data_IF_224618519201
#
_entry.id   IF_224618519201
#
_cell.length_a   1.000
_cell.length_b   1.000
_cell.length_c   1.000
_cell.angle_alpha   90.00
_cell.angle_beta   90.00
_cell.angle_gamma   90.00
#
_symmetry.space_group_name_H-M   'P 1'
#
loop_
_entity.id
_entity.type
_entity.pdbx_description
1 polymer ?
#
# COMPACT_ATOMS: atom_id res chain seq x y z
N UNK A 1 -6.84 -13.46 15.73
CA UNK A 1 -7.63 -13.70 14.05
C UNK A 1 -6.92 -14.09 13.38
N UNK A 2 -7.32 -14.92 12.32
CA UNK A 2 -6.52 -15.64 11.28
C UNK A 2 -7.07 -14.69 9.90
N UNK A 3 -5.88 -14.60 9.39
CA UNK A 3 -6.33 -13.64 8.08
C UNK A 3 -5.54 -13.98 7.06
N UNK A 4 -6.50 -14.03 5.89
CA UNK A 4 -5.82 -13.50 4.63
C UNK A 4 -4.94 -12.83 4.16
N UNK A 5 -3.57 -12.95 3.91
CA UNK A 5 -2.97 -11.70 3.06
C UNK A 5 -2.01 -11.69 1.62
N UNK A 6 -3.23 -10.89 0.76
CA UNK A 6 -2.21 -10.70 -0.48
C UNK A 6 -2.68 -9.44 -1.24
N UNK A 7 -2.02 -9.60 -2.58
CA UNK A 7 -0.76 -10.64 -3.00
C UNK A 7 0.00 -9.88 -3.36
N UNK A 8 0.91 -8.94 -3.23
CA UNK A 8 2.34 -8.10 -3.45
C UNK A 8 3.55 -8.65 -2.09
N UNK A 9 3.92 -9.33 -2.35
CA UNK A 9 5.56 -9.11 -1.22
C UNK A 9 6.90 -8.85 -2.36
N UNK A 10 7.26 -8.26 -1.80
CA UNK A 10 8.94 -7.86 -2.53
C UNK A 10 10.08 -7.65 -1.42
N UNK A 11 11.15 -7.45 -1.61
CA UNK A 11 12.21 -6.45 -0.74
C UNK A 11 12.18 -5.25 -1.58
N UNK A 12 12.11 -3.97 -0.62
CA UNK A 12 12.62 -3.00 -1.07
C UNK A 12 14.62 -2.69 -0.72
N UNK A 13 14.99 -2.52 -1.65
CA UNK A 13 15.82 -1.94 -1.31
C UNK A 13 16.40 -0.26 -1.68
N UNK A 14 16.83 0.40 -0.50
CA UNK A 14 16.55 1.75 -0.16
C UNK A 14 17.52 2.24 0.09
N UNK A 15 17.85 3.45 -0.64
CA UNK A 15 19.34 4.01 -0.25
C UNK A 15 19.00 5.55 -1.08
N UNK A 16 19.77 6.55 0.35
CA UNK A 16 19.98 7.82 -0.11
C UNK A 16 20.91 8.01 -0.90
N UNK A 17 20.65 8.37 -2.30
CA UNK A 17 21.63 9.10 -3.52
C UNK A 17 22.81 10.18 -2.97
N UNK A 18 23.80 10.27 -3.44
CA UNK A 18 24.91 11.14 -3.73
C UNK A 18 24.74 11.26 -4.78
N UNK A 19 24.49 13.00 -5.06
CA UNK A 19 24.39 13.65 -6.43
C UNK A 19 25.67 13.74 -7.26
N UNK A 20 26.94 13.39 -6.29
CA UNK A 20 28.44 13.22 -7.05
C UNK A 20 28.32 11.77 -7.66
N UNK A 21 28.12 10.52 -6.57
CA UNK A 21 27.68 9.51 -7.38
C UNK A 21 27.54 8.76 -7.87
N UNK A 22 26.25 9.45 -8.33
CA UNK A 22 25.38 9.36 -9.55
C UNK A 22 25.89 9.70 -11.43
N UNK A 23 26.10 11.02 -10.24
CA UNK A 23 27.12 11.91 -11.70
C UNK A 23 28.48 11.15 -12.26
N UNK A 24 29.28 10.60 -11.59
CA UNK A 24 30.34 9.87 -11.49
C UNK A 24 29.93 8.69 -12.22
N UNK A 25 28.95 7.75 -12.05
CA UNK A 25 28.61 6.60 -12.25
C UNK A 25 27.97 6.78 -13.53
N UNK A 26 27.22 7.93 -14.38
CA UNK A 26 26.93 8.41 -15.38
C UNK A 26 28.42 8.32 -16.74
N UNK A 27 29.37 8.92 -15.57
CA UNK A 27 30.50 9.75 -16.75
C UNK A 27 31.32 8.28 -17.07
N UNK A 28 31.81 7.45 -15.85
CA UNK A 28 32.34 5.88 -16.10
C UNK A 28 31.65 5.01 -17.22
N UNK A 29 30.45 4.95 -17.36
CA UNK A 29 29.97 4.54 -18.38
C UNK A 29 30.04 4.59 -19.82
N UNK A 30 30.58 6.29 -19.71
CA UNK A 30 30.27 6.88 -21.18
C UNK A 30 28.87 6.77 -21.46
N UNK A 31 27.81 7.23 -20.86
CA UNK A 31 26.16 7.39 -20.37
C UNK A 31 25.53 9.07 -20.65
N UNK A 32 26.65 10.41 -20.50
CA UNK A 32 26.29 11.43 -20.52
C UNK A 32 25.16 11.93 -21.96
N UNK A 33 25.75 11.49 -22.75
CA UNK A 33 25.48 12.23 -24.26
C UNK A 33 23.63 11.51 -23.83
N UNK A 34 23.66 10.14 -23.87
CA UNK A 34 22.65 9.45 -23.91
C UNK A 34 21.59 9.82 -22.91
N UNK A 35 21.98 10.30 -21.46
CA UNK A 35 21.13 10.40 -20.64
C UNK A 35 20.46 11.66 -20.87
N UNK A 36 21.32 12.68 -21.01
CA UNK A 36 20.85 14.03 -21.69
C UNK A 36 19.70 13.78 -22.42
N UNK A 37 19.58 12.87 -23.84
CA UNK A 37 18.99 12.36 -24.72
C UNK A 37 17.22 11.81 -24.15
N UNK A 38 17.67 10.95 -23.38
CA UNK A 38 16.67 10.52 -22.74
C UNK A 38 15.74 11.18 -21.54
N UNK A 39 16.39 12.40 -20.95
CA UNK A 39 15.90 13.23 -20.07
C UNK A 39 15.09 14.11 -20.71
N UNK A 40 15.38 14.71 -22.45
CA UNK A 40 14.83 15.41 -23.35
C UNK A 40 13.61 14.41 -24.09
N UNK A 41 13.95 13.18 -23.89
CA UNK A 41 12.55 12.35 -24.84
C UNK A 41 12.28 11.24 -23.59
N UNK A 42 11.61 11.49 -22.66
CA UNK A 42 11.25 10.34 -21.67
C UNK A 42 10.60 8.84 -22.11
N UNK A 43 10.98 7.88 -21.69
CA UNK A 43 9.75 6.22 -22.35
C UNK A 43 8.51 6.53 -20.73
N UNK A 44 7.99 5.62 -20.69
CA UNK A 44 6.92 5.14 -20.20
C UNK A 44 7.29 4.07 -18.91
N UNK A 45 9.08 3.85 -19.27
CA UNK A 45 8.97 2.43 -18.30
C UNK A 45 10.64 2.80 -18.53
N UNK A 46 11.40 1.43 -17.27
CA UNK A 46 13.15 1.27 -17.93
C UNK A 46 13.29 0.23 -18.37
N UNK A 47 13.42 0.31 -19.96
CA UNK A 47 14.39 -0.64 -20.75
C UNK A 47 15.75 -0.78 -20.68
N UNK A 48 16.39 0.43 -20.68
CA UNK A 48 17.83 0.41 -20.25
C UNK A 48 18.70 1.33 -19.31
N UNK A 49 19.11 0.97 -18.91
CA UNK A 49 20.60 2.18 -17.83
C UNK A 49 19.62 3.10 -18.26
N UNK A 50 19.77 3.60 -19.69
CA UNK A 50 19.61 5.28 -19.35
C UNK A 50 18.30 5.72 -18.94
N UNK A 51 17.06 5.18 -19.10
CA UNK A 51 16.01 5.34 -18.27
C UNK A 51 16.11 5.12 -17.27
N UNK A 52 16.58 4.51 -16.23
CA UNK A 52 17.01 4.68 -15.00
C UNK A 52 17.59 5.83 -14.77
N UNK A 53 18.22 5.97 -14.78
CA UNK A 53 19.23 7.77 -14.82
C UNK A 53 17.66 8.68 -15.06
N UNK A 54 17.69 8.94 -16.22
CA UNK A 54 16.73 9.41 -16.79
C UNK A 54 15.24 10.17 -16.02
N UNK A 55 15.40 8.87 -15.53
CA UNK A 55 13.63 9.03 -14.73
C UNK A 55 14.14 9.79 -13.16
N UNK A 56 14.95 9.17 -12.52
CA UNK A 56 15.62 9.98 -11.38
C UNK A 56 15.92 11.28 -11.48
N UNK A 57 16.37 11.82 -12.30
CA UNK A 57 16.85 12.71 -12.45
C UNK A 57 15.99 13.89 -12.85
N UNK A 58 14.59 13.06 -13.80
CA UNK A 58 13.36 14.07 -13.84
C UNK A 58 12.76 14.02 -12.40
N UNK A 59 12.71 13.17 -11.47
CA UNK A 59 12.09 13.10 -10.67
C UNK A 59 12.95 14.25 -9.29
N UNK A 60 14.18 14.30 -9.09
CA UNK A 60 14.94 15.39 -8.76
C UNK A 60 14.52 16.84 -9.27
N UNK A 61 14.08 17.02 -10.33
CA UNK A 61 14.36 18.13 -11.40
C UNK A 61 12.17 18.39 -10.83
N UNK A 62 11.54 17.38 -10.98
CA UNK A 62 10.28 18.07 -10.82
C UNK A 62 9.88 18.32 -9.01
N UNK A 63 11.07 17.55 -8.20
CA UNK A 63 10.79 17.36 -6.57
C UNK A 63 9.18 15.99 -6.18
N UNK A 64 9.24 15.58 -7.58
CA UNK A 64 7.89 14.52 -7.39
C UNK A 64 8.57 13.40 -7.51
N UNK A 65 8.01 12.15 -6.81
CA UNK A 65 8.60 11.13 -6.49
C UNK A 65 7.85 10.48 -7.46
N UNK A 66 8.60 8.66 -8.09
CA UNK A 66 7.76 8.23 -9.09
C UNK A 66 8.28 6.67 -9.11
N UNK A 67 7.52 6.12 -9.49
CA UNK A 67 7.75 4.37 -9.78
C UNK A 67 7.97 4.19 -11.21
N UNK A 68 8.77 3.53 -11.45
CA UNK A 68 9.21 3.04 -12.91
C UNK A 68 8.86 1.40 -13.04
N UNK A 69 8.59 0.83 -13.62
CA UNK A 69 9.00 -0.68 -13.81
C UNK A 69 10.30 -1.31 -14.87
N UNK A 70 11.04 -2.02 -14.86
CA UNK A 70 12.15 -2.60 -15.24
C UNK A 70 11.48 -3.55 -16.24
N UNK A 71 11.76 -3.26 -17.43
CA UNK A 71 11.47 -4.44 -17.99
C UNK A 71 12.21 -5.14 -18.96
N UNK A 72 13.91 -4.91 -18.72
CA UNK A 72 15.18 -5.22 -19.13
C UNK A 72 15.74 -5.66 -17.80
N UNK A 73 16.10 -7.55 -18.10
CA UNK A 73 16.35 -8.35 -16.72
C UNK A 73 18.19 -7.65 -16.52
N UNK A 74 19.09 -6.90 -17.77
CA UNK A 74 20.01 -6.36 -17.88
C UNK A 74 20.54 -5.19 -16.85
N UNK A 75 18.97 -4.21 -16.68
CA UNK A 75 18.74 -3.18 -16.08
C UNK A 75 18.82 -3.43 -14.37
N UNK A 76 18.22 -4.76 -13.84
CA UNK A 76 18.08 -5.05 -12.98
C UNK A 76 19.61 -5.65 -12.32
N UNK A 77 20.06 -6.00 -13.03
CA UNK A 77 21.35 -6.88 -12.49
C UNK A 77 22.34 -5.92 -12.88
N UNK A 78 22.49 -5.03 -13.41
CA UNK A 78 23.31 -3.35 -13.02
C UNK A 78 22.67 -3.52 -11.59
N UNK A 79 21.71 -2.64 -12.01
CA UNK A 79 21.48 -2.05 -10.30
C UNK A 79 21.59 -2.61 -9.17
N UNK A 80 21.30 -3.99 -9.16
CA UNK A 80 22.07 -4.80 -7.82
C UNK A 80 23.37 -4.77 -7.71
N UNK A 81 24.21 -4.78 -8.57
CA UNK A 81 25.99 -4.94 -8.85
C UNK A 81 25.92 -3.67 -8.08
N UNK A 82 25.44 -2.42 -8.40
CA UNK A 82 25.97 -1.14 -8.18
C UNK A 82 25.41 -0.30 -7.11
N UNK A 83 24.28 -1.06 -6.32
CA UNK A 83 23.66 -0.08 -5.53
C UNK A 83 22.78 -1.40 -3.72
N UNK A 84 23.05 -2.58 -4.59
CA UNK A 84 22.08 -3.35 -3.17
C UNK A 84 23.49 -3.48 -1.84
N UNK A 85 24.54 -4.03 -2.29
CA UNK A 85 25.52 -4.00 -0.85
C UNK A 85 25.32 -2.54 -0.40
N UNK A 86 25.01 -1.44 -0.77
CA UNK A 86 25.17 -0.07 -0.22
C UNK A 86 23.58 0.30 0.64
N UNK A 87 22.68 -1.00 0.33
CA UNK A 87 21.28 -0.15 0.46
C UNK A 87 20.88 -1.46 1.76
N UNK A 88 19.91 -0.58 2.62
CA UNK A 88 18.84 -1.07 3.72
C UNK A 88 18.06 -1.97 3.05
N UNK A 89 18.25 -3.23 3.13
CA UNK A 89 17.10 -4.23 2.36
C UNK A 89 15.83 -4.47 3.80
N UNK A 90 14.33 -3.81 3.58
CA UNK A 90 13.70 -4.02 3.91
C UNK A 90 12.66 -4.90 3.23
N UNK A 91 11.43 -5.42 4.17
CA UNK A 91 10.02 -6.15 3.45
C UNK A 91 9.68 -5.43 2.43
N UNK A 92 9.32 -5.52 1.47
CA UNK A 92 8.41 -4.43 1.09
C UNK A 92 6.51 -5.08 -0.18
N UNK A 93 6.42 -4.33 -0.53
CA UNK A 93 4.97 -4.84 -1.27
C UNK A 93 3.85 -4.56 -0.01
N UNK A 94 2.61 -4.35 -0.29
CA UNK A 94 1.52 -3.61 0.89
C UNK A 94 1.16 -5.01 1.20
N UNK A 95 0.94 -6.12 0.89
CA UNK A 95 0.95 -7.54 1.78
C UNK A 95 2.21 -8.05 2.35
N UNK A 96 2.91 -7.87 2.15
CA UNK A 96 4.15 -8.14 3.38
C UNK A 96 3.91 -7.10 4.21
N UNK A 97 3.88 -5.68 3.74
CA UNK A 97 4.20 -4.84 4.91
C UNK A 97 2.68 -4.62 6.14
N UNK A 98 1.51 -5.56 5.41
CA UNK A 98 0.35 -5.57 6.49
C UNK A 98 0.65 -6.56 7.10
N UNK A 99 0.97 -7.92 6.94
CA UNK A 99 1.44 -8.99 7.48
C UNK A 99 1.94 -8.83 8.39
N UNK A 100 3.36 -8.07 8.32
CA UNK A 100 4.19 -7.48 9.49
C UNK A 100 3.73 -6.78 10.76
N UNK A 101 2.55 -6.09 10.06
CA UNK A 101 2.21 -5.55 11.17
C UNK A 101 0.99 -6.42 11.87
N UNK A 102 0.21 -6.93 11.18
CA UNK A 102 -0.77 -7.82 11.67
C UNK A 102 -0.42 -8.54 12.59
N UNK A 103 0.91 -9.40 12.45
CA UNK A 103 1.94 -10.04 13.04
C UNK A 103 2.48 -10.07 14.66
N UNK A 104 2.79 -8.67 14.14
CA UNK A 104 3.07 -7.76 15.41
C UNK A 104 2.13 -7.15 16.34
N UNK A 105 0.90 -6.36 16.00
CA UNK A 105 -0.07 -6.42 16.33
C UNK A 105 -0.90 -7.64 16.91
N UNK A 106 -0.15 -8.84 17.25
CA UNK A 106 -0.94 -10.35 18.07
C UNK A 106 -2.04 -10.68 17.03
N UNK A 107 -2.01 -10.67 15.41
CA UNK A 107 -2.84 -11.36 14.94
C UNK A 107 -1.91 -12.92 15.35
N UNK A 108 -3.34 -13.94 15.25
CA UNK A 108 -2.62 -15.67 15.33
C UNK A 108 -2.19 -15.93 14.48
N UNK A 109 -2.96 -16.14 13.12
CA UNK A 109 -1.98 -16.29 12.07
C UNK A 109 -2.59 -15.49 11.06
N UNK A 110 -1.25 -15.18 10.03
CA UNK A 110 -1.87 -14.11 9.17
C UNK A 110 -1.23 -15.14 8.17
N UNK A 111 -1.96 -15.78 6.88
CA UNK A 111 -1.51 -16.92 5.69
C UNK A 111 -1.33 -15.69 4.49
N UNK A 112 -0.31 -15.70 4.14
CA UNK A 112 0.34 -14.82 2.66
C UNK A 112 0.67 -14.86 1.41
N UNK A 113 0.45 -14.82 0.38
CA UNK A 113 0.62 -15.38 -0.56
C UNK A 113 1.98 -14.66 -1.14
N UNK A 114 2.76 -16.14 -0.97
CA UNK A 114 4.24 -15.42 -1.57
C UNK A 114 4.53 -16.99 -2.90
N UNK A 115 4.58 -16.21 -3.74
CA UNK A 115 4.71 -17.25 -4.68
C UNK A 115 6.09 -17.57 -5.23
N UNK A 116 7.22 -16.72 -5.21
CA UNK A 116 8.57 -17.30 -4.53
C UNK A 116 9.23 -16.36 -3.39
N UNK A 117 10.06 -16.98 -2.93
CA UNK A 117 10.44 -16.67 -1.35
C UNK A 117 12.06 -16.63 -1.51
N UNK A 118 12.88 -15.57 -0.68
CA UNK A 118 14.34 -15.69 -0.80
C UNK A 118 14.53 -16.12 0.72
N UNK A 119 15.64 -16.41 1.34
CA UNK A 119 16.01 -16.60 3.01
C UNK A 119 15.61 -15.09 3.69
N UNK A 120 16.40 -13.96 2.44
CA UNK A 120 16.25 -12.60 3.41
C UNK A 120 14.93 -12.15 3.30
N UNK A 121 14.34 -12.68 2.38
CA UNK A 121 12.59 -12.07 2.76
C UNK A 121 12.17 -12.99 3.71
N UNK A 122 12.54 -14.47 3.72
CA UNK A 122 11.86 -14.87 4.68
C UNK A 122 12.21 -14.44 6.24
N UNK A 123 13.66 -14.35 6.67
CA UNK A 123 14.22 -13.51 7.88
C UNK A 123 13.25 -12.25 8.52
N UNK A 124 12.43 -11.46 7.11
CA UNK A 124 12.11 -10.35 7.34
C UNK A 124 10.86 -10.52 8.18
N UNK A 125 9.71 -11.50 7.58
CA UNK A 125 8.46 -12.06 7.93
C UNK A 125 8.39 -12.06 9.58
N UNK A 126 7.56 -11.44 10.10
CA UNK A 126 6.66 -11.42 11.66
C UNK A 126 6.42 -12.69 11.60
N UNK A 127 6.75 -13.16 13.33
CA UNK A 127 6.33 -14.80 13.69
C UNK A 127 5.04 -15.15 13.43
N UNK A 128 3.98 -14.72 13.34
CA UNK A 128 2.58 -14.90 13.31
C UNK A 128 2.26 -14.97 10.96
N UNK A 129 3.35 -14.71 10.69
CA UNK A 129 3.10 -14.89 9.34
C UNK A 129 3.82 -16.53 8.64
N UNK A 130 2.60 -17.04 8.23
CA UNK A 130 2.19 -18.30 7.56
C UNK A 130 2.38 -18.43 6.15
N UNK A 131 3.56 -19.10 5.20
CA UNK A 131 3.04 -20.33 4.20
C UNK A 131 2.71 -21.36 3.98
N UNK A 132 1.36 -21.27 3.20
CA UNK A 132 0.67 -23.35 3.06
C UNK A 132 1.96 -23.90 2.70
N UNK A 133 1.47 -25.41 2.99
CA UNK A 133 2.43 -26.09 2.08
C UNK A 133 2.04 -27.67 2.29
N UNK A 134 1.63 -28.31 0.84
CA UNK A 134 2.12 -29.87 1.05
C UNK A 134 2.96 -30.77 1.74
N UNK A 135 2.68 -31.46 2.92
CA UNK A 135 3.87 -32.14 3.30
C UNK A 135 2.98 -33.43 3.83
N UNK A 136 3.38 -34.48 3.05
CA UNK A 136 3.07 -35.84 2.97
C UNK A 136 1.49 -36.17 2.70
N UNK A 137 1.05 -35.44 1.79
CA UNK A 137 -0.44 -35.24 1.12
C UNK A 137 -1.29 -34.17 2.39
N UNK A 138 -0.58 -33.69 2.96
CA UNK A 138 -1.41 -32.84 3.92
C UNK A 138 -1.13 -30.91 4.15
N UNK A 139 -1.79 -30.36 4.11
CA UNK A 139 -1.99 -28.62 4.25
C UNK A 139 -0.95 -29.18 5.79
N UNK A 140 0.14 -28.33 5.82
CA UNK A 140 0.89 -27.38 7.04
C UNK A 140 1.50 -26.17 6.38
N UNK A 141 0.74 -25.01 7.63
CA UNK A 141 1.04 -23.87 7.77
C UNK A 141 2.35 -23.90 8.36
N UNK A 142 3.31 -23.26 7.72
CA UNK A 142 4.89 -23.10 7.83
C UNK A 142 4.86 -21.44 7.84
N UNK A 143 6.44 -21.08 9.09
CA UNK A 143 7.09 -20.03 8.96
C UNK A 143 7.62 -20.11 7.62
N UNK A 144 7.62 -19.31 6.93
CA UNK A 144 8.51 -18.49 5.40
C UNK A 144 10.27 -19.20 6.08
N UNK A 145 10.91 -18.87 6.89
CA UNK A 145 12.19 -19.83 7.28
C UNK A 145 12.13 -20.85 7.72
N UNK A 146 11.23 -21.74 7.39
CA UNK A 146 10.87 -23.17 7.83
C UNK A 146 10.40 -24.00 6.37
N UNK A 147 10.36 -23.05 5.63
CA UNK A 147 9.38 -23.35 3.97
C UNK A 147 11.02 -24.10 3.11
N UNK A 148 10.66 -24.64 2.07
CA UNK A 148 11.91 -24.88 1.16
C UNK A 148 12.28 -22.98 0.37
N UNK A 149 13.58 -22.96 0.54
CA UNK A 149 13.15 -21.79 -0.57
C UNK A 149 13.21 -22.21 -2.36
N UNK A 150 12.73 -21.76 -2.84
CA UNK A 150 13.20 -22.37 -3.87
C UNK A 150 13.91 -22.47 -5.18
N UNK A 151 15.05 -21.82 -4.59
CA UNK A 151 16.77 -22.24 -5.03
C UNK A 151 16.87 -20.99 -6.42
N UNK A 152 15.49 -20.26 -5.98
CA UNK A 152 15.85 -18.75 -7.05
C UNK A 152 15.96 -17.55 -6.06
N UNK A 153 17.04 -17.01 -6.46
CA UNK A 153 17.47 -15.45 -5.70
C UNK A 153 16.36 -14.61 -6.56
N UNK A 154 15.55 -14.78 -7.49
CA UNK A 154 14.44 -14.09 -8.26
C UNK A 154 13.22 -13.60 -7.15
N UNK A 155 13.70 -13.07 -5.83
CA UNK A 155 12.16 -12.02 -5.52
C UNK A 155 12.23 -10.55 -6.18
N UNK A 156 11.43 -10.35 -6.48
CA UNK A 156 11.19 -9.18 -6.72
C UNK A 156 12.03 -7.96 -6.09
N UNK A 157 12.88 -7.01 -6.53
CA UNK A 157 13.48 -6.42 -5.70
C UNK A 157 13.16 -4.90 -6.64
N UNK A 158 12.34 -3.94 -5.33
CA UNK A 158 12.12 -2.33 -5.75
C UNK A 158 13.70 -1.47 -5.12
N UNK A 159 14.36 -1.10 -6.09
CA UNK A 159 15.57 -0.46 -5.56
C UNK A 159 14.52 1.21 -5.14
N UNK A 160 14.72 1.76 -4.21
CA UNK A 160 14.19 2.98 -3.77
C UNK A 160 15.19 3.67 -3.70
N UNK A 161 15.19 4.82 -4.46
CA UNK A 161 16.24 5.75 -4.31
C UNK A 161 15.97 7.21 -3.73
N UNK A 162 15.86 7.53 -2.44
CA UNK A 162 15.88 8.76 -1.64
C UNK A 162 16.65 10.17 -2.19
N UNK A 163 15.79 10.64 -2.20
CA UNK A 163 16.81 12.00 -2.60
C UNK A 163 16.41 13.37 -1.48
N UNK A 164 17.22 14.08 -1.12
CA UNK A 164 16.94 15.07 -0.44
C UNK A 164 17.15 16.71 -1.20
N UNK A 165 16.26 17.23 -0.71
CA UNK A 165 16.35 19.13 -1.53
C UNK A 165 17.64 20.05 -1.66
N UNK A 166 18.01 20.30 -2.33
CA UNK A 166 19.67 20.55 -3.00
C UNK A 166 20.40 19.81 -3.18
N UNK A 167 19.82 18.41 -3.01
CA UNK A 167 21.27 17.47 -3.80
C UNK A 167 21.23 17.51 -5.24
N UNK A 168 22.46 18.05 -6.08
CA UNK A 168 22.36 18.30 -7.35
C UNK A 168 23.70 16.95 -8.32
N UNK A 169 23.10 16.34 -9.13
CA UNK A 169 23.76 15.94 -9.87
C UNK A 169 23.97 16.49 -11.28
N UNK A 170 25.16 16.49 -11.71
CA UNK A 170 25.82 17.25 -12.50
C UNK A 170 26.42 16.08 -13.46
N UNK A 171 25.63 16.14 -14.67
CA UNK A 171 25.27 15.43 -16.40
C UNK A 171 25.85 16.20 -17.52
N UNK A 172 27.52 16.26 -17.81
CA UNK A 172 28.11 16.88 -18.79
C UNK A 172 27.68 18.85 -18.08
N UNK A 173 27.38 19.52 -19.14
CA UNK A 173 27.10 20.78 -18.48
C UNK A 173 25.86 21.46 -18.05
N UNK A 174 24.74 20.61 -17.66
CA UNK A 174 23.45 20.52 -17.08
C UNK A 174 23.52 19.87 -15.67
N UNK A 175 22.74 20.32 -14.68
CA UNK A 175 22.56 20.30 -13.59
C UNK A 175 20.83 20.16 -12.83
N UNK A 176 20.86 19.11 -12.70
CA UNK A 176 20.01 18.44 -12.12
C UNK A 176 19.50 18.76 -10.38
N UNK A 177 18.90 19.32 -9.82
CA UNK A 177 18.52 20.14 -8.27
C UNK A 177 17.42 19.27 -7.97
N UNK A 178 16.98 18.48 -7.15
CA UNK A 178 16.13 17.79 -6.05
C UNK A 178 15.19 19.21 -5.08
N UNK A 179 14.23 19.71 -5.91
CA UNK A 179 13.46 20.83 -5.33
C UNK A 179 13.14 20.34 -3.87
N UNK A 180 12.62 19.19 -3.37
CA UNK A 180 12.13 18.36 -2.64
C UNK A 180 12.65 17.12 -2.25
N UNK A 181 12.56 16.76 -0.83
CA UNK A 181 12.63 15.37 -0.17
C UNK A 181 11.80 14.55 -0.53
N UNK A 182 12.12 13.67 -1.40
CA UNK A 182 11.36 12.56 -2.36
C UNK A 182 12.02 11.26 -2.60
N UNK A 183 11.51 10.51 -3.18
CA UNK A 183 12.29 8.87 -3.48
C UNK A 183 11.87 8.71 -5.10
N UNK A 184 12.60 8.26 -6.26
CA UNK A 184 12.42 7.89 -7.02
C UNK A 184 12.36 5.85 -6.99
N UNK A 185 11.45 5.20 -7.89
CA UNK A 185 11.44 3.21 -7.55
C UNK A 185 11.87 2.88 -8.62
N UNK A 186 12.44 2.14 -8.80
CA UNK A 186 13.01 1.11 -10.31
C UNK A 186 12.56 -0.36 -9.69
N UNK A 187 11.52 -0.48 -10.24
CA UNK A 187 10.78 -1.82 -9.96
C UNK A 187 10.88 -2.69 -11.24
N UNK A 188 11.95 -3.85 -10.52
CA UNK A 188 11.88 -5.29 -11.23
C UNK A 188 10.94 -6.36 -10.38
N UNK A 189 9.92 -6.86 -10.78
CA UNK A 189 9.15 -7.29 -10.09
C UNK A 189 7.96 -8.41 -11.38
N UNK A 190 8.77 -9.68 -11.62
CA UNK A 190 7.69 -10.41 -12.52
C UNK A 190 6.39 -10.68 -12.40
N UNK A 191 7.11 -11.56 -10.84
CA UNK A 191 5.75 -11.74 -9.79
C UNK A 191 4.47 -10.98 -9.82
N UNK A 192 4.97 -10.25 -8.81
CA UNK A 192 3.68 -9.26 -8.98
C UNK A 192 3.16 -8.57 -9.71
N UNK A 193 4.26 -8.42 -10.89
CA UNK A 193 2.93 -7.41 -12.13
C UNK A 193 2.67 -8.16 -12.99
N UNK A 194 2.82 -9.54 -12.65
CA UNK A 194 2.13 -10.51 -13.14
C UNK A 194 0.43 -11.20 -12.13
N UNK A 195 0.46 -10.55 -10.84
CA UNK A 195 -0.20 -10.93 -9.86
C UNK A 195 -0.01 -12.35 -9.43
N UNK A 196 1.38 -12.73 -9.22
CA UNK A 196 1.31 -14.77 -9.46
C UNK A 196 0.82 -14.82 -8.20
N UNK A 197 0.14 -16.31 -7.83
CA UNK A 197 -0.58 -16.86 -6.39
C UNK A 197 -0.08 -18.10 -6.64
N UNK A 198 0.56 -18.31 -5.27
CA UNK A 198 1.14 -19.41 -4.97
C UNK A 198 -0.07 -20.77 -5.13
N UNK A 199 0.16 -21.79 -6.31
CA UNK A 199 -1.37 -22.41 -6.12
C UNK A 199 -1.55 -23.31 -4.74
N UNK A 200 -0.81 -23.71 -3.82
CA UNK A 200 -0.60 -24.04 -2.65
C UNK A 200 -1.69 -23.06 -1.49
N UNK A 201 -1.04 -21.70 -1.72
CA UNK A 201 -2.08 -20.42 -1.07
C UNK A 201 -2.89 -20.76 -1.56
N UNK A 202 -3.55 -20.44 -2.76
CA UNK A 202 -4.84 -20.83 -4.10
C UNK A 202 -5.40 -21.78 -3.62
N UNK A 203 -5.58 -23.05 -2.97
CA UNK A 203 -5.93 -24.05 -3.15
C UNK A 203 -6.34 -23.94 -1.41
N UNK A 204 -5.32 -23.77 -0.30
CA UNK A 204 -5.44 -23.87 1.00
C UNK A 204 -6.63 -22.54 1.55
N UNK A 205 -6.53 -21.46 0.87
CA UNK A 205 -7.82 -20.42 1.13
C UNK A 205 -8.52 -20.84 0.80
N UNK A 206 -9.17 -21.54 0.01
CA UNK A 206 -10.23 -21.79 -1.07
C UNK A 206 -10.82 -22.96 -0.16
N UNK A 207 -10.04 -23.52 0.18
CA UNK A 207 -10.41 -25.41 1.21
C UNK A 207 -10.79 -24.89 2.34
N UNK A 208 -10.41 -24.13 2.95
CA UNK A 208 -9.99 -23.11 4.84
C UNK A 208 -10.67 -21.71 4.73
N UNK A 209 -11.43 -21.79 3.53
CA UNK A 209 -12.14 -20.12 3.88
C UNK A 209 -13.09 -20.17 5.12
N UNK A 210 -13.74 -21.05 5.57
CA UNK A 210 -14.89 -21.00 6.47
C UNK A 210 -13.90 -21.00 8.02
N UNK A 211 -12.33 -21.13 7.84
CA UNK A 211 -11.67 -20.72 9.32
C UNK A 211 -11.20 -19.44 9.30
N UNK A 212 -11.17 -18.45 8.11
CA UNK A 212 -10.49 -17.63 8.34
C UNK A 212 -11.64 -16.13 9.19
N UNK A 213 -10.82 -15.15 9.47
CA UNK A 213 -11.97 -13.93 10.12
C UNK A 213 -11.72 -12.63 9.51
N UNK A 214 -10.44 -12.48 8.47
CA UNK A 214 -11.11 -11.62 7.29
C UNK A 214 -10.03 -12.03 6.14
N UNK A 215 -10.11 -11.16 5.11
CA UNK A 215 -8.53 -11.18 3.72
C UNK A 215 -9.20 -9.61 3.50
N UNK A 216 -7.22 -9.14 3.49
CA UNK A 216 -6.92 -7.98 3.56
C UNK A 216 -5.93 -8.42 2.06
N UNK A 217 -6.30 -7.62 1.40
CA UNK A 217 -6.15 -8.09 -0.64
C UNK A 217 -5.76 -6.17 -1.07
N UNK A 218 -4.23 -6.44 -1.76
CA UNK A 218 -3.57 -5.29 -1.91
C UNK A 218 -2.82 -5.74 -3.65
N UNK A 219 -2.25 -4.99 -4.65
CA UNK A 219 -1.57 -5.08 -5.37
C UNK A 219 -1.82 -4.95 -7.21
N UNK A 220 -3.09 -4.92 -7.41
CA UNK A 220 -3.27 -4.29 -8.37
C UNK A 220 -3.47 -3.81 -9.31
N UNK A 221 -2.46 -2.62 -8.64
CA UNK A 221 -2.19 -1.35 -9.39
C UNK A 221 -0.88 -1.18 -10.31
N UNK A 222 -0.10 -2.88 -10.14
CA UNK A 222 0.90 -3.09 -11.06
C UNK A 222 0.38 -3.68 -12.24
N UNK A 223 -0.64 -4.02 -12.27
CA UNK A 223 -0.80 -5.08 -13.40
C UNK A 223 -0.69 -4.28 -14.56
N UNK A 224 -0.41 -4.67 -15.96
CA UNK A 224 -0.14 -4.17 -16.95
C UNK A 224 -1.41 -4.47 -17.86
N UNK A 225 -1.74 -3.75 -19.01
CA UNK A 225 -2.67 -4.08 -19.81
C UNK A 225 -2.82 -5.59 -20.93
N UNK A 226 -1.51 -5.71 -21.02
CA UNK A 226 -1.61 -7.07 -21.63
C UNK A 226 0.02 -7.52 -21.45
N UNK A 227 0.03 -9.05 -21.21
CA UNK A 227 0.85 -9.98 -21.06
C UNK A 227 1.59 -10.34 -22.56
N UNK A 228 3.28 -10.72 -22.22
CA UNK A 228 3.52 -11.33 -23.36
C UNK A 228 3.07 -12.67 -23.90
N UNK A 229 2.20 -13.20 -22.66
CA UNK A 229 1.92 -14.60 -22.84
C UNK A 229 0.28 -14.47 -23.78
N UNK A 230 -0.09 -13.62 -24.01
CA UNK A 230 -1.40 -13.05 -24.35
C UNK A 230 -2.65 -12.66 -23.66
N UNK A 231 -2.31 -12.87 -22.28
CA UNK A 231 -2.97 -12.51 -21.30
C UNK A 231 -3.38 -11.14 -21.40
N UNK A 232 -4.07 -10.51 -20.43
CA UNK A 232 -4.21 -9.33 -19.97
C UNK A 232 -5.01 -9.02 -18.32
N UNK A 233 -4.82 -7.25 -17.90
CA UNK A 233 -5.25 -7.55 -16.68
C UNK A 233 -6.48 -7.85 -16.62
N UNK A 234 -7.84 -8.18 -17.17
CA UNK A 234 -9.20 -8.80 -16.68
C UNK A 234 -8.71 -10.35 -16.83
N UNK A 235 -8.13 -11.33 -17.50
CA UNK A 235 -8.10 -12.30 -16.90
C UNK A 235 -7.61 -12.58 -15.45
N UNK A 236 -6.53 -11.38 -15.42
CA UNK A 236 -5.76 -11.51 -13.71
C UNK A 236 -6.84 -11.22 -12.99
N UNK A 237 -7.53 -9.95 -12.85
CA UNK A 237 -8.89 -9.49 -11.98
C UNK A 237 -9.69 -10.49 -11.92
N UNK A 238 -10.34 -10.94 -13.09
CA UNK A 238 -11.68 -11.39 -12.95
C UNK A 238 -11.29 -13.42 -12.14
N UNK A 239 -9.87 -13.94 -12.35
CA UNK A 239 -9.91 -15.07 -12.14
C UNK A 239 -9.61 -14.63 -10.50
N UNK A 240 -8.97 -13.97 -9.38
CA UNK A 240 -8.76 -13.66 -8.59
C UNK A 240 -10.31 -13.19 -7.53
N UNK A 241 -10.90 -12.33 -8.12
CA UNK A 241 -12.41 -11.99 -7.54
C UNK A 241 -13.19 -13.17 -7.58
N UNK A 242 -13.15 -14.37 -8.82
CA UNK A 242 -13.76 -15.74 -8.64
C UNK A 242 -12.82 -16.24 -7.15
N UNK A 243 -11.47 -16.30 -7.14
CA UNK A 243 -11.11 -16.80 -5.84
C UNK A 243 -12.31 -16.27 -4.78
N UNK A 244 -11.86 -14.94 -4.64
CA UNK A 244 -12.61 -14.10 -3.58
C UNK A 244 -14.09 -14.47 -3.46
N UNK A 245 -14.68 -14.89 -4.45
CA UNK A 245 -16.51 -14.91 -4.31
C UNK A 245 -16.19 -16.84 -4.05
N UNK A 246 -15.47 -17.97 -3.99
CA UNK A 246 -15.34 -18.89 -3.57
C UNK A 246 -15.61 -18.75 -2.00
N UNK A 247 -14.34 -17.56 -1.67
CA UNK A 247 -13.89 -17.48 -0.05
C UNK A 247 -15.14 -17.06 0.50
N UNK A 248 -16.24 -16.33 -0.09
CA UNK A 248 -17.46 -15.50 0.38
C UNK A 248 -18.62 -16.43 0.41
N UNK A 249 -18.57 -16.88 -0.54
CA UNK A 249 -19.69 -18.31 -0.35
C UNK A 249 -19.78 -19.11 0.64
N UNK A 250 -18.27 -19.69 1.20
CA UNK A 250 -17.87 -21.07 1.78
C UNK A 250 -18.15 -20.12 3.43
N UNK A 251 -17.36 -18.59 3.19
CA UNK A 251 -17.92 -17.76 4.88
C UNK A 251 -18.57 -16.23 4.76
N UNK A 252 -19.43 -16.10 4.50
CA UNK A 252 -20.43 -14.98 3.98
C UNK A 252 -19.63 -13.92 5.08
N UNK A 253 -19.06 -14.87 6.42
CA UNK A 253 -19.03 -13.47 7.49
C UNK A 253 -17.22 -12.98 6.97
N UNK A 254 -16.70 -13.86 6.26
CA UNK A 254 -15.15 -13.44 6.09
C UNK A 254 -15.16 -11.91 5.39
N UNK A 255 -14.70 -10.97 6.03
CA UNK A 255 -14.50 -9.28 6.23
C UNK A 255 -13.37 -9.25 5.19
N UNK A 256 -13.43 -8.67 4.14
CA UNK A 256 -13.04 -7.88 2.61
C UNK A 256 -12.02 -6.85 2.83
N UNK A 257 -11.14 -6.71 3.03
CA UNK A 257 -10.43 -5.13 2.72
C UNK A 257 -9.64 -5.29 1.51
N UNK A 258 -9.80 -4.46 0.63
CA UNK A 258 -9.02 -3.80 0.02
C UNK A 258 -7.99 -2.53 -0.29
N UNK A 259 -6.77 -2.58 -0.34
CA UNK A 259 -6.04 -1.43 -0.18
C UNK A 259 -5.48 -1.36 -1.65
N UNK A 260 -6.04 -0.30 -1.94
CA UNK A 260 -5.27 0.84 -3.63
C UNK A 260 -4.24 0.77 -3.37
N UNK A 261 -3.89 1.28 -4.63
CA UNK A 261 -2.21 1.53 -4.80
C UNK A 261 -2.50 2.46 -5.97
N UNK A 262 -1.21 3.27 -6.33
CA UNK A 262 -1.20 4.23 -7.37
C UNK A 262 -0.79 3.41 -8.91
N UNK A 263 -2.44 3.58 -9.47
CA UNK A 263 -2.32 2.80 -10.91
C UNK A 263 -1.75 3.40 -11.78
N UNK A 264 -0.79 2.40 -12.72
CA UNK A 264 -0.36 2.83 -14.07
C UNK A 264 -1.56 3.47 -15.23
N UNK A 265 -2.90 2.95 -14.68
CA UNK A 265 -3.29 3.11 -15.78
C UNK A 265 -4.98 2.95 -15.54
N UNK A 266 -5.73 3.94 -15.85
CA UNK A 266 -7.07 4.11 -15.26
C UNK A 266 -8.18 3.17 -15.54
N UNK A 267 -7.54 2.80 -16.97
CA UNK A 267 -8.21 1.22 -17.84
C UNK A 267 -8.08 -0.10 -16.79
N UNK A 268 -7.13 -0.09 -16.17
CA UNK A 268 -7.17 -1.38 -14.99
C UNK A 268 -8.25 -1.07 -13.89
N UNK A 269 -7.48 0.27 -13.18
CA UNK A 269 -8.51 0.47 -12.11
C UNK A 269 -9.99 0.66 -12.24
N UNK A 270 -10.37 1.58 -13.18
CA UNK A 270 -11.83 1.55 -13.75
C UNK A 270 -12.27 -0.12 -13.61
N UNK A 271 -11.73 -0.89 -13.99
CA UNK A 271 -12.35 -2.19 -14.78
C UNK A 271 -12.16 -3.48 -13.06
N UNK A 272 -11.48 -2.94 -12.26
CA UNK A 272 -11.60 -3.16 -10.76
C UNK A 272 -12.91 -2.97 -9.89
N UNK A 273 -12.74 -1.54 -10.07
CA UNK A 273 -13.88 -0.85 -9.27
C UNK A 273 -15.11 -1.11 -9.31
N UNK A 274 -15.32 -1.36 -11.33
CA UNK A 274 -16.64 -1.72 -11.39
C UNK A 274 -17.13 -2.97 -10.77
N UNK A 275 -16.17 -4.74 -9.75
CA UNK A 275 -16.16 -5.83 -10.05
C UNK A 275 -16.07 -6.05 -8.33
N UNK A 276 -16.11 -5.25 -7.69
CA UNK A 276 -15.78 -5.35 -6.00
C UNK A 276 -16.93 -5.92 -5.24
N UNK A 277 -17.87 -6.75 -5.97
CA UNK A 277 -18.77 -7.12 -5.35
C UNK A 277 -18.75 -8.32 -4.18
N UNK A 278 -17.63 -8.80 -4.53
CA UNK A 278 -17.49 -9.61 -2.81
C UNK A 278 -15.99 -8.93 -1.64
N UNK A 279 -16.07 -7.56 -2.69
CA UNK A 279 -15.31 -7.08 -1.54
C UNK A 279 -16.53 -6.01 -0.57
N UNK A 280 -15.73 -6.17 0.89
CA UNK A 280 -16.73 -5.73 1.78
C UNK A 280 -16.19 -3.88 2.16
N UNK A 281 -14.74 -3.77 1.96
CA UNK A 281 -14.38 -2.32 1.90
C UNK A 281 -13.17 -2.20 1.27
N UNK A 282 -13.35 -0.49 0.81
CA UNK A 282 -11.63 -0.33 -0.01
C UNK A 282 -10.87 0.72 0.95
N UNK A 283 -9.71 1.22 1.05
CA UNK A 283 -8.26 1.62 1.18
C UNK A 283 -7.93 2.41 0.36
N UNK A 284 -7.98 3.32 0.26
CA UNK A 284 -6.79 4.40 -0.27
C UNK A 284 -6.37 5.86 0.08
N UNK A 285 -5.30 6.76 -0.60
CA UNK A 285 -5.05 7.70 0.25
C UNK A 285 -5.35 8.49 -0.75
N UNK A 286 -5.59 10.36 -0.43
CA UNK A 286 -6.09 11.52 -1.10
C UNK A 286 -5.87 11.78 -2.46
N UNK A 287 -4.52 10.93 -3.28
CA UNK A 287 -3.64 11.14 -4.25
C UNK A 287 -4.36 9.92 -5.37
N UNK A 288 -4.97 8.77 -4.50
CA UNK A 288 -5.36 7.49 -5.54
C UNK A 288 -7.20 8.55 -5.40
N UNK A 289 -7.27 8.84 -4.74
CA UNK A 289 -9.15 9.26 -4.67
C UNK A 289 -9.03 10.13 -5.70
N UNK A 290 -8.18 11.25 -5.90
CA UNK A 290 -8.19 12.35 -6.55
C UNK A 290 -7.94 12.26 -8.31
N UNK A 291 -7.41 10.87 -8.07
CA UNK A 291 -6.90 10.38 -9.54
C UNK A 291 -8.18 8.89 -9.99
N UNK A 292 -8.60 8.92 -8.96
CA UNK A 292 -9.56 7.66 -9.43
C UNK A 292 -10.55 7.69 -10.62
N UNK A 293 -10.40 7.03 -11.34
CA UNK A 293 -11.11 7.39 -12.89
C UNK A 293 -13.37 7.55 -12.52
N UNK A 294 -13.53 7.04 -11.22
CA UNK A 294 -14.80 7.18 -11.25
C UNK A 294 -14.45 9.07 -10.76
N UNK A 295 -14.03 9.22 -10.10
CA UNK A 295 -14.13 10.81 -10.47
C UNK A 295 -13.68 11.93 -12.16
N UNK A 296 -13.11 10.85 -12.68
CA UNK A 296 -13.07 11.75 -13.75
C UNK A 296 -13.59 13.02 -14.51
N UNK A 297 -13.34 13.85 -14.65
CA UNK A 297 -13.82 15.51 -14.96
C UNK A 297 -14.15 16.22 -14.31
N UNK A 298 -14.51 15.54 -12.20
CA UNK A 298 -15.05 16.73 -11.89
C UNK A 298 -13.65 17.54 -11.00
N UNK A 299 -13.46 18.45 -11.90
CA UNK A 299 -12.13 19.10 -11.39
C UNK A 299 -12.16 20.28 -10.27
N UNK A 300 -13.35 20.33 -10.07
CA UNK A 300 -13.62 21.10 -8.43
C UNK A 300 -13.16 20.08 -7.96
N UNK A 301 -13.87 19.28 -7.34
CA UNK A 301 -13.98 17.98 -6.43
C UNK A 301 -12.34 17.31 -6.16
N UNK A 302 -11.74 17.02 -7.73
CA UNK A 302 -10.41 17.03 -7.36
C UNK A 302 -9.57 17.71 -6.33
N UNK A 303 -9.38 19.11 -7.08
CA UNK A 303 -8.62 20.18 -6.36
C UNK A 303 -9.34 20.10 -4.58
N UNK A 304 -10.34 20.02 -4.04
CA UNK A 304 -10.91 20.21 -2.75
C UNK A 304 -9.76 18.92 -2.32
N UNK A 305 -10.05 17.74 -2.77
CA UNK A 305 -9.31 16.68 -2.07
C UNK A 305 -7.89 17.10 -2.26
N UNK A 306 -7.58 17.37 -3.19
CA UNK A 306 -5.89 17.72 -3.42
C UNK A 306 -5.55 19.05 -2.43
N UNK A 307 -6.53 20.26 -1.60
CA UNK A 307 -6.52 20.78 -0.83
C UNK A 307 -6.74 20.42 0.69
N UNK A 308 -6.70 18.60 0.41
CA UNK A 308 -7.09 17.96 1.88
C UNK A 308 -8.28 19.07 2.55
N UNK A 309 -9.23 18.95 1.87
CA UNK A 309 -10.59 19.30 2.47
C UNK A 309 -11.38 18.50 2.58
N UNK A 310 -11.79 18.40 3.94
CA UNK A 310 -12.16 16.72 4.34
C UNK A 310 -14.03 17.00 3.59
N UNK A 311 -14.61 17.44 3.67
CA UNK A 311 -15.72 17.42 2.91
C UNK A 311 -15.68 17.02 1.34
N UNK A 312 -14.71 17.64 0.48
CA UNK A 312 -14.14 17.41 -0.64
C UNK A 312 -14.00 16.12 -0.85
N UNK A 313 -12.64 15.25 0.10
CA UNK A 313 -12.60 13.69 0.80
C UNK A 313 -13.73 12.99 0.84
N UNK A 314 -14.82 13.44 2.13
CA UNK A 314 -15.84 12.51 1.83
C UNK A 314 -17.00 12.51 0.87
N UNK A 315 -17.09 13.69 0.18
CA UNK A 315 -17.33 13.97 -1.01
C UNK A 315 -17.12 12.70 -2.39
N UNK A 316 -15.68 12.83 -2.15
CA UNK A 316 -15.36 11.39 -3.26
C UNK A 316 -15.30 10.09 -3.07
N UNK A 317 -15.68 9.83 -1.76
CA UNK A 317 -15.51 8.35 -0.84
C UNK A 317 -17.16 8.08 -1.17
N UNK A 318 -17.84 9.06 -1.09
CA UNK A 318 -19.43 9.10 -0.83
C UNK A 318 -19.92 8.71 -2.58
N UNK A 319 -18.91 8.98 -3.58
CA UNK A 319 -19.19 8.92 -4.88
C UNK A 319 -18.63 7.09 -5.05
N UNK A 320 -17.33 7.05 -5.00
CA UNK A 320 -16.89 5.82 -5.07
C UNK A 320 -17.70 4.55 -4.31
N UNK A 321 -18.55 5.13 -3.29
CA UNK A 321 -19.37 4.01 -1.97
C UNK A 321 -21.27 4.09 -3.29
N UNK A 322 -21.29 4.85 -3.73
CA UNK A 322 -22.59 4.95 -4.29
C UNK A 322 -22.27 4.67 -6.04
N UNK A 323 -21.38 4.39 -6.63
CA UNK A 323 -21.28 3.61 -7.61
C UNK A 323 -20.49 2.08 -7.89
N UNK A 324 -20.17 1.50 -6.67
CA UNK A 324 -19.90 1.24 -6.30
C UNK A 324 -20.52 -0.37 -5.60
N UNK A 325 -20.08 -1.66 -5.53
CA UNK A 325 -21.09 -2.78 -4.98
C UNK A 325 -20.46 -2.57 -3.32
N UNK A 326 -19.52 -1.53 -2.62
CA UNK A 326 -18.44 -1.77 -1.58
C UNK A 326 -19.74 -1.42 -0.47
N UNK A 327 -19.35 -1.80 1.12
CA UNK A 327 -20.33 -1.54 1.94
C UNK A 327 -19.38 -0.23 2.66
N UNK A 328 -18.04 0.09 2.39
CA UNK A 328 -16.77 1.24 2.68
C UNK A 328 -15.94 1.55 2.10
N UNK A 329 -15.83 2.93 2.06
CA UNK A 329 -14.71 3.52 1.36
C UNK A 329 -13.88 4.13 2.66
N UNK A 330 -12.42 3.88 3.27
CA UNK A 330 -11.50 4.62 3.79
C UNK A 330 -10.53 5.53 3.00
N UNK A 331 -10.73 6.75 3.33
CA UNK A 331 -9.12 7.42 3.04
C UNK A 331 -8.56 7.96 4.10
N UNK A 332 -7.40 7.86 3.77
CA UNK A 332 -6.51 8.21 4.65
C UNK A 332 -5.48 9.46 3.93
N UNK A 333 -5.02 10.17 5.10
CA UNK A 333 -4.23 11.36 4.37
C UNK A 333 -3.13 11.72 4.89
N UNK A 334 -2.44 12.61 4.89
CA UNK A 334 -1.07 13.58 6.07
C UNK A 334 -1.59 13.89 7.15
N UNK A 335 -2.94 14.10 7.20
CA UNK A 335 -3.24 15.33 8.13
C UNK A 335 -4.55 14.57 9.05
N UNK A 336 -5.41 14.09 8.26
CA UNK A 336 -6.89 13.02 8.93
C UNK A 336 -7.10 11.67 8.04
N UNK A 337 -8.14 11.14 8.55
CA UNK A 337 -8.33 9.84 8.16
C UNK A 337 -10.27 9.72 8.21
N UNK A 338 -10.28 9.48 7.26
CA UNK A 338 -12.64 9.39 7.31
C UNK A 338 -12.38 8.34 6.18
N UNK A 339 -13.62 8.07 6.79
CA UNK A 339 -14.11 6.28 6.55
C UNK A 339 -15.84 6.49 6.42
N UNK A 340 -16.77 6.43 5.32
CA UNK A 340 -17.88 6.81 4.96
C UNK A 340 -18.71 5.08 4.73
N UNK A 341 -19.67 4.59 5.08
CA UNK A 341 -20.01 3.06 5.33
C UNK A 341 -21.75 3.15 5.63
N UNK A 342 -22.37 2.45 4.42
CA UNK A 342 -23.03 1.61 4.69
C UNK A 342 -23.65 1.68 6.23
N UNK A 343 -25.05 1.91 6.63
CA UNK A 343 -25.45 2.08 8.03
C UNK A 343 -25.67 0.99 8.75
N UNK A 344 -25.86 -0.56 8.25
CA UNK A 344 -25.64 -1.70 8.97
C UNK A 344 -24.25 -2.61 8.64
N UNK A 345 -23.16 -1.31 8.54
CA UNK A 345 -22.01 -2.18 8.33
C UNK A 345 -21.27 -2.38 9.90
N UNK A 346 -21.31 -1.19 10.02
CA UNK A 346 -20.62 -1.45 11.85
C UNK A 346 -20.71 0.12 12.65
N UNK A 347 -20.69 -0.05 13.71
CA UNK A 347 -21.42 0.91 14.63
C UNK A 347 -20.49 2.22 14.37
N UNK A 348 -20.61 3.76 14.13
CA UNK A 348 -20.03 4.76 14.16
C UNK A 348 -18.50 5.14 15.25
N UNK A 349 -19.14 5.05 16.21
CA UNK A 349 -18.17 5.20 17.15
C UNK A 349 -17.07 3.96 17.51
N UNK A 350 -17.52 3.00 16.77
CA UNK A 350 -16.41 1.37 16.74
C UNK A 350 -15.57 1.87 15.65
N UNK A 351 -16.43 2.11 14.19
CA UNK A 351 -15.51 2.36 13.43
C UNK A 351 -14.13 3.65 13.90
N UNK A 352 -14.85 4.50 14.43
CA UNK A 352 -14.04 5.86 14.95
C UNK A 352 -12.70 5.45 15.57
N UNK A 353 -13.38 4.46 16.74
CA UNK A 353 -12.28 3.57 17.55
C UNK A 353 -11.05 2.91 16.82
N UNK A 354 -11.73 2.40 15.60
CA UNK A 354 -10.60 1.24 14.84
C UNK A 354 -10.12 2.43 14.11
N UNK A 355 -10.00 3.62 13.58
CA UNK A 355 -9.72 4.59 13.01
C UNK A 355 -8.45 4.98 13.75
N UNK A 356 -9.01 5.47 15.20
CA UNK A 356 -7.65 5.90 16.01
C UNK A 356 -6.62 4.74 16.58
N UNK A 357 -6.95 3.60 16.37
CA UNK A 357 -5.80 2.51 16.48
C UNK A 357 -5.04 2.75 15.64
N UNK A 358 -5.84 2.60 14.27
CA UNK A 358 -4.67 2.64 13.41
C UNK A 358 -3.89 4.16 12.76
N UNK A 359 -4.44 5.15 13.28
CA UNK A 359 -3.98 6.11 13.37
C UNK A 359 -2.39 6.05 14.31
N UNK A 360 -3.00 5.50 15.44
CA UNK A 360 -1.94 5.17 16.64
C UNK A 360 -0.67 4.25 16.22
N UNK A 361 -0.78 3.21 15.43
CA UNK A 361 -0.19 2.41 14.89
C UNK A 361 0.89 3.06 13.90
N UNK A 362 0.07 3.92 12.88
CA UNK A 362 1.11 4.29 12.11
C UNK A 362 1.88 6.01 12.64
N UNK A 363 1.20 6.48 13.69
CA UNK A 363 2.08 7.79 14.48
C UNK A 363 3.35 6.62 15.20
N UNK A 364 3.04 5.73 15.40
CA UNK A 364 4.66 5.26 16.11
C UNK A 364 5.01 4.83 15.39
N UNK A 365 5.07 4.14 14.23
CA UNK A 365 5.82 3.33 13.04
C UNK A 365 6.52 4.51 12.53
N UNK A 366 5.56 5.57 12.64
CA UNK A 366 6.98 6.64 11.59
C UNK A 366 7.99 7.28 12.75
N UNK A 367 7.39 7.83 14.07
CA UNK A 367 8.63 7.68 14.95
C UNK A 367 9.55 6.70 15.04
N UNK A 368 9.52 5.79 15.47
CA UNK A 368 10.32 4.44 15.52
C UNK A 368 11.33 3.87 14.56
N UNK A 369 10.23 3.73 13.44
CA UNK A 369 11.03 2.67 12.36
C UNK A 369 10.34 1.26 12.30
N UNK A 370 9.95 1.14 13.82
CA UNK A 370 9.77 -0.42 13.93
C UNK A 370 8.16 -0.50 14.49
N UNK A 371 7.29 -1.41 14.14
CA UNK A 371 6.56 -2.08 14.69
C UNK A 371 6.47 -2.28 16.44
N UNK A 372 5.74 -1.49 17.51
CA UNK A 372 6.78 -2.22 18.60
C UNK A 372 5.15 -2.73 19.35
N UNK A 373 4.40 -3.56 18.88
CA UNK A 373 3.34 -4.65 19.41
C UNK A 373 2.32 -3.31 20.12
N UNK A 374 1.20 -4.26 20.27
CA UNK A 374 0.20 -3.60 21.02
C UNK A 374 0.33 -2.95 22.12
N UNK A 375 0.73 -3.19 23.19
CA UNK A 375 1.10 -2.97 24.37
C UNK A 375 1.65 -1.10 24.04
N UNK A 376 2.62 -1.51 23.50
CA UNK A 376 2.79 -0.07 23.61
C UNK A 376 2.10 1.18 22.50
N UNK A 377 1.55 0.61 21.49
CA UNK A 377 0.60 1.39 20.27
C UNK A 377 -0.35 1.92 21.36
N UNK A 378 -1.05 1.32 22.57
CA UNK A 378 -2.12 1.77 23.53
C UNK A 378 -1.64 2.64 24.34
N UNK A 379 0.13 2.69 24.27
CA UNK A 379 0.80 3.86 25.53
C UNK A 379 1.18 5.31 24.64
N UNK A 380 1.44 5.26 23.10
CA UNK A 380 1.84 5.97 22.44
C UNK A 380 0.62 7.33 22.42
N UNK A 381 0.16 7.25 23.05
CA UNK A 381 -0.48 8.67 23.72
C UNK A 381 0.43 9.82 24.25
N UNK A 382 2.10 9.61 24.71
CA UNK A 382 2.09 10.25 25.45
C UNK A 382 3.55 10.76 24.50
N UNK A 383 3.38 12.34 23.74
CA UNK A 383 4.26 12.87 23.33
C UNK A 383 3.80 13.06 21.66
N UNK A 384 2.79 12.24 21.01
CA UNK A 384 2.39 13.07 19.88
C UNK A 384 0.96 13.92 20.27
N UNK A 385 0.85 14.86 18.95
CA UNK A 385 -0.12 16.02 18.67
C UNK A 385 -1.03 15.71 17.66
N UNK A 386 -2.24 15.67 17.86
CA UNK A 386 -3.08 15.81 16.86
C UNK A 386 -2.59 16.69 15.64
N UNK A 387 -2.69 16.77 14.25
CA UNK A 387 -2.28 17.19 13.00
C UNK A 387 -3.16 18.58 13.56
N UNK A 388 -2.81 19.92 13.48
CA UNK A 388 -4.02 20.83 13.66
C UNK A 388 -4.78 21.26 12.77
N UNK A 389 -4.47 20.74 11.58
CA UNK A 389 -4.72 21.17 10.31
C UNK A 389 -6.32 19.93 10.24
N UNK A 390 -5.85 18.69 10.77
CA UNK A 390 -6.55 17.52 10.73
C UNK A 390 -7.52 17.62 11.58
N UNK A 391 -7.08 18.30 12.91
CA UNK A 391 -8.47 18.66 14.28
C UNK A 391 -9.06 19.52 13.42
N UNK A 392 -8.82 20.64 12.68
CA UNK A 392 -10.02 21.90 12.47
C UNK A 392 -11.00 20.98 11.36
N UNK A 393 -9.99 20.44 10.74
CA UNK A 393 -11.02 19.47 9.59
C UNK A 393 -12.31 18.50 10.18
N UNK A 394 -11.75 17.93 11.15
CA UNK A 394 -12.55 16.62 11.81
C UNK A 394 -13.67 17.47 12.38
N UNK A 395 -13.25 18.68 13.02
CA UNK A 395 -14.30 19.16 13.43
C UNK A 395 -15.30 19.94 12.66
N UNK A 396 -15.24 20.27 11.10
CA UNK A 396 -16.01 20.23 10.14
C UNK A 396 -17.14 19.22 10.13
N UNK A 397 -16.96 18.32 10.35
CA UNK A 397 -17.71 16.98 10.02
C UNK A 397 -19.04 17.10 11.00
N UNK A 398 -18.87 17.96 12.20
CA UNK A 398 -19.81 17.96 13.16
C UNK A 398 -20.97 18.92 12.20
N UNK A 399 -20.74 19.68 11.48
CA UNK A 399 -21.96 20.88 10.90
C UNK A 399 -22.36 19.86 9.65
N UNK A 400 -21.80 18.62 9.38
CA UNK A 400 -21.98 17.83 8.24
C UNK A 400 -23.27 16.66 8.48
N UNK A 401 -23.08 16.14 9.84
CA UNK A 401 -23.73 15.23 10.34
C UNK A 401 -25.00 15.62 11.50
N UNK A 402 -26.19 14.42 11.10
CA UNK A 402 -27.20 14.98 11.72
C UNK A 402 -27.49 14.27 13.19
N UNK A 403 -26.21 12.94 13.63
CA UNK A 403 -26.58 12.62 14.96
C UNK A 403 -25.38 12.25 15.31
N UNK A 404 -24.47 13.24 15.56
CA UNK A 404 -23.01 13.63 15.59
C UNK A 404 -22.36 13.25 17.29
N UNK A 405 -21.74 12.06 17.14
CA UNK A 405 -20.74 12.33 18.40
C UNK A 405 -19.33 12.56 18.02
N UNK A 406 -19.20 13.21 19.06
CA UNK A 406 -17.43 14.38 19.02
C UNK A 406 -16.58 13.04 20.69
N UNK A 407 -15.55 12.35 20.34
CA UNK A 407 -15.02 11.59 20.99
C UNK A 407 -13.76 11.39 21.08
N UNK A 408 -12.74 11.88 22.16
CA UNK A 408 -11.31 11.91 21.62
C UNK A 408 -10.91 12.50 20.82
N UNK A 409 -11.40 13.65 20.35
CA UNK A 409 -10.71 14.18 19.18
C UNK A 409 -12.06 13.69 17.63
N UNK A 410 -11.86 12.68 17.58
CA UNK A 410 -12.58 12.11 16.58
C UNK A 410 -14.15 12.32 16.13
N UNK A 411 -14.83 12.79 15.27
CA UNK A 411 -16.40 13.14 14.84
C UNK A 411 -16.73 12.00 14.22
N UNK A 412 -18.13 11.51 14.45
CA UNK A 412 -18.64 9.92 13.46
C UNK A 412 -19.85 10.36 13.69
N UNK A 413 -21.08 10.37 12.92
CA UNK A 413 -22.25 10.04 12.47
C UNK A 413 -23.00 10.10 11.50
N UNK A 414 -24.20 10.46 11.16
CA UNK A 414 -25.20 10.05 9.87
C UNK A 414 -24.79 11.63 8.62
N UNK A 415 -24.46 11.04 7.71
CA UNK A 415 -23.81 11.98 6.58
C UNK A 415 -24.96 11.35 5.36
N UNK A 416 -25.32 12.55 4.62
CA UNK A 416 -26.52 11.93 3.32
C UNK A 416 -26.84 10.46 3.31
N UNK A 417 -27.29 9.45 4.32
CA UNK A 417 -28.17 8.48 4.35
C UNK A 417 -26.73 7.22 4.78
N UNK A 418 -25.92 7.81 4.75
CA UNK A 418 -24.61 6.90 5.37
C UNK A 418 -24.42 6.94 6.63
N UNK A 419 -23.49 6.23 7.60
CA UNK A 419 -22.47 6.88 8.32
C UNK A 419 -21.23 6.93 7.96
N UNK A 420 -20.49 7.52 8.87
CA UNK A 420 -19.01 8.28 8.22
C UNK A 420 -18.06 8.58 9.69
N UNK A 421 -16.80 8.33 9.89
CA UNK A 421 -16.13 8.83 10.90
C UNK A 421 -14.95 9.06 10.46
N UNK A 422 -14.57 10.42 11.47
CA UNK A 422 -12.73 11.31 10.95
C UNK A 422 -12.36 10.92 12.12
N UNK A 423 -10.96 11.25 12.15
CA UNK A 423 -10.12 11.02 13.16
C UNK A 423 -8.53 11.95 12.37
N UNK A 424 -8.29 12.59 13.05
CA UNK A 424 -6.76 13.39 12.91
C UNK A 424 -6.09 12.61 13.05
N UNK A 425 -5.11 12.75 12.26
CA UNK A 425 -3.92 12.10 12.50
C UNK A 425 -2.75 12.92 13.19
N UNK A 426 -2.18 11.71 14.24
CA UNK A 426 -0.90 11.49 14.86
C UNK A 426 0.49 12.32 14.48
N UNK A 427 0.68 13.51 14.06
CA UNK A 427 1.80 13.64 13.73
C UNK A 427 2.96 13.91 14.67
N UNK A 428 4.25 12.84 13.81
CA UNK A 428 5.47 12.86 13.86
C UNK A 428 6.23 14.28 13.49
N UNK A 429 6.59 14.92 14.02
CA UNK A 429 7.28 15.72 13.93
C UNK A 429 9.24 15.94 13.35
N UNK A 430 9.55 14.37 13.51
CA UNK A 430 10.25 13.69 12.86
C UNK A 430 10.69 12.21 12.84
N UNK A 431 10.01 12.34 11.50
CA UNK A 431 9.67 10.73 11.37
C UNK A 431 11.14 10.43 10.73
N UNK A 432 11.41 9.04 11.28
CA UNK A 432 12.38 8.01 11.33
C UNK A 432 11.77 7.13 9.43
N UNK A 433 10.68 7.11 9.30
CA UNK A 433 10.08 6.60 8.39
C UNK A 433 8.93 7.18 7.89
N UNK A 434 8.89 7.14 6.31
CA UNK A 434 7.10 7.28 6.00
C UNK A 434 7.03 6.15 4.67
N UNK A 435 7.79 4.89 4.92
CA UNK A 435 7.47 4.57 4.17
C UNK A 435 6.54 3.25 4.35
N UNK A 436 5.65 2.81 4.01
CA UNK A 436 4.43 1.67 4.92
C UNK A 436 3.45 2.16 5.97
N UNK A 437 3.18 3.85 5.58
CA UNK A 437 3.15 4.00 7.09
C UNK A 437 1.09 4.12 6.58
N UNK A 438 0.66 3.90 5.01
CA UNK A 438 -0.92 3.99 4.95
C UNK A 438 -1.12 2.11 5.03
N UNK A 439 -0.23 0.80 4.47
CA UNK A 439 -0.20 -0.32 5.18
C UNK A 439 -0.53 -0.47 6.69
N UNK A 440 0.82 0.26 7.22
CA UNK A 440 0.37 0.36 8.65
C UNK A 440 -0.88 0.61 9.38
N UNK A 441 -1.19 1.83 9.15
CA UNK A 441 -2.99 2.27 9.33
C UNK A 441 -3.72 1.38 8.65
N UNK A 442 -4.19 1.07 7.64
CA UNK A 442 -4.59 0.11 6.93
C UNK A 442 -5.04 -1.18 8.23
N UNK A 443 -3.49 -2.23 8.39
CA UNK A 443 -3.58 -3.30 8.56
C UNK A 443 -3.82 -3.34 10.14
N UNK A 444 -3.53 -2.01 10.65
CA UNK A 444 -4.00 -2.15 12.22
C UNK A 444 -5.30 -1.65 12.54
N UNK A 445 -6.39 -0.69 11.73
CA UNK A 445 -7.52 -0.61 11.60
C UNK A 445 -8.27 -1.76 11.32
N UNK A 446 -7.82 -2.30 10.21
CA UNK A 446 -8.68 -3.50 10.03
C UNK A 446 -8.40 -4.81 11.17
N UNK A 447 -7.25 -4.72 11.92
CA UNK A 447 -7.15 -6.16 12.65
C UNK A 447 -8.65 -5.59 14.28
N UNK A 448 -8.16 -4.20 14.24
CA UNK A 448 -9.00 -3.63 15.23
C UNK A 448 -10.42 -4.25 14.99
N UNK A 449 -11.09 -3.79 13.61
CA UNK A 449 -12.50 -3.48 13.63
C UNK A 449 -12.77 -4.81 13.66
N UNK A 450 -11.75 -6.22 12.95
CA UNK A 450 -11.96 -7.96 13.42
C UNK A 450 -12.14 -7.97 14.60
N UNK A 451 -11.92 -7.66 15.85
CA UNK A 451 -11.55 -7.43 17.26
C UNK A 451 -13.07 -7.13 18.01
N UNK A 452 -13.09 -5.65 17.68
CA UNK A 452 -14.52 -5.03 18.07
C UNK A 452 -15.69 -5.81 17.92
N UNK A 453 -15.63 -6.12 16.57
CA UNK A 453 -17.37 -6.90 16.12
C UNK A 453 -17.48 -8.42 16.42
N UNK A 454 -16.12 -9.40 16.38
CA UNK A 454 -15.95 -10.25 16.55
C UNK A 454 -16.48 -10.27 18.10
N UNK A 455 -16.32 -9.82 19.00
CA UNK A 455 -16.99 -9.74 20.40
C UNK A 455 -18.57 -9.50 20.64
N UNK A 456 -18.96 -8.88 19.29
CA UNK A 456 -20.35 -8.58 19.51
C UNK A 456 -20.99 -9.95 19.36
N UNK A 457 -20.58 -11.18 18.76
CA UNK A 457 -21.33 -12.33 18.29
C UNK A 457 -21.23 -13.72 19.40
N UNK A 458 -21.38 -13.17 20.95
CA UNK A 458 -21.42 -14.30 21.73
C UNK A 458 -22.19 -14.21 22.60
#
# INVERSE_FOLDING_TARGET
>A
MRIICGYTVNLDSVTTISGAKVAEMIADHGLTERVLERVSSPRDGIYDVEDFFSGLLLSMKRGIGAEWLIFDRGVFDFLKEHFLDGSQVILGGNSGNMANVLSDLGAGEVVINAPCHSRVQAELFGRAVRIPRIVDGRFVLAHPTEADFDGVDEVGIHFVFNFTRGTRVKVGETDFVALHDDRFIATYDPANIALAVNPVFEEYCERFADRFDGAILSGFHLLLTEYPAGTTYRDKIDRLLDDLRSWKDKNPRLFVHLELGYFHSGMVESYLLERLGDVDSLGMNEVELARSSLLEGNHRLRSRIEDLDIEGVLEGASIILSLTDLSRVCVHTGEFVVSIFEKDFIDPGVEAEALEFGVRAAASYAETGRHLGRDRIEQVLEGFSPSRLGRTEVLRLLDLFSECELKGGSSSGEVDGYYAAGVPVLRCETPVTSVGLGDTFTAATFLRELELTKNKSL
#
